data_IF_280539309926
#
_entry.id   IF_280539309926
#
_cell.length_a   1.000
_cell.length_b   1.000
_cell.length_c   1.000
_cell.angle_alpha   90.00
_cell.angle_beta   90.00
_cell.angle_gamma   90.00
#
_symmetry.space_group_name_H-M   'P 1'
#
loop_
_entity.id
_entity.type
_entity.pdbx_description
1 polymer ?
#
# COMPACT_ATOMS: atom_id res chain seq x y z
N UNK A 1 3.03 3.33 -16.56
CA UNK A 1 2.70 4.38 -15.33
C UNK A 1 3.33 4.22 -14.18
N UNK A 2 3.59 5.41 -13.98
CA UNK A 2 4.16 5.85 -12.33
C UNK A 2 3.44 6.59 -11.71
N UNK A 3 3.05 6.50 -10.37
CA UNK A 3 2.57 7.06 -9.23
C UNK A 3 3.66 7.30 -8.47
N UNK A 4 2.99 8.60 -7.65
CA UNK A 4 4.18 8.80 -6.69
C UNK A 4 3.49 9.11 -5.14
N UNK A 5 3.12 8.49 -4.21
CA UNK A 5 2.72 9.11 -3.12
C UNK A 5 3.92 10.34 -2.48
N UNK A 6 3.58 11.06 -1.77
CA UNK A 6 4.03 12.05 -1.21
C UNK A 6 3.69 12.73 0.11
N UNK A 7 5.01 12.93 0.70
CA UNK A 7 4.63 13.93 1.98
C UNK A 7 4.27 12.58 3.33
N UNK A 8 4.64 11.69 2.97
CA UNK A 8 4.68 10.38 3.99
C UNK A 8 5.07 10.86 5.14
N UNK A 9 5.06 10.48 6.69
CA UNK A 9 6.05 9.93 7.37
C UNK A 9 7.30 9.30 7.30
N UNK A 10 8.07 9.67 7.48
CA UNK A 10 9.31 8.58 7.49
C UNK A 10 9.92 7.69 8.69
N UNK A 11 8.92 8.28 9.97
CA UNK A 11 9.13 7.00 10.75
C UNK A 11 8.13 6.10 10.68
N UNK A 12 7.50 5.75 9.89
CA UNK A 12 6.38 4.83 9.49
C UNK A 12 6.63 3.98 8.44
N UNK A 13 5.99 3.45 8.84
CA UNK A 13 5.90 2.15 7.31
C UNK A 13 4.64 2.17 6.98
N UNK A 14 3.76 1.20 6.07
CA UNK A 14 2.89 1.62 5.18
C UNK A 14 2.11 0.50 4.20
N UNK A 15 1.04 -0.26 4.86
CA UNK A 15 0.76 -1.31 3.96
C UNK A 15 -0.27 -0.37 2.70
N UNK A 16 0.21 -1.31 1.09
CA UNK A 16 -0.36 -0.41 -0.16
C UNK A 16 -0.98 -2.05 -0.66
N UNK A 17 -2.26 -1.30 -0.55
CA UNK A 17 -3.42 -2.56 -1.77
C UNK A 17 -3.70 -2.12 -2.65
N UNK A 18 -3.38 -2.28 -4.22
CA UNK A 18 -3.87 -2.52 -5.24
C UNK A 18 -5.22 -3.20 -5.75
N UNK A 19 -6.30 -2.35 -6.42
CA UNK A 19 -7.32 -3.45 -6.81
C UNK A 19 -7.33 -2.59 -7.71
N UNK A 20 -7.60 -4.01 -8.70
CA UNK A 20 -8.18 -4.08 -10.09
C UNK A 20 -9.40 -3.93 -10.56
N UNK A 21 -9.77 -2.85 -11.23
CA UNK A 21 -11.02 -3.16 -11.77
C UNK A 21 -11.54 -2.28 -13.45
N UNK A 22 -11.33 -3.07 -14.04
CA UNK A 22 -11.76 -2.83 -15.65
C UNK A 22 -13.36 -3.08 -15.76
N UNK A 23 -13.93 -3.84 -15.49
CA UNK A 23 -15.55 -4.24 -15.81
C UNK A 23 -15.52 -5.73 -15.33
N UNK A 24 -16.58 -6.88 -15.53
CA UNK A 24 -16.52 -8.30 -15.64
C UNK A 24 -15.61 -8.15 -17.28
N UNK A 25 -15.11 -9.11 -17.66
CA UNK A 25 -14.54 -9.23 -19.11
C UNK A 25 -13.76 -10.36 -19.17
N UNK A 26 -14.28 -11.26 -20.24
CA UNK A 26 -13.71 -12.22 -20.41
C UNK A 26 -11.84 -12.30 -20.37
N UNK A 27 -11.17 -11.45 -21.15
CA UNK A 27 -9.75 -10.74 -21.12
C UNK A 27 -9.07 -10.77 -19.71
N UNK A 28 -8.03 -11.28 -19.81
CA UNK A 28 -7.01 -11.08 -18.74
C UNK A 28 -6.47 -9.73 -19.08
N UNK A 29 -6.67 -8.71 -18.17
CA UNK A 29 -6.38 -6.98 -17.79
C UNK A 29 -4.83 -7.81 -16.67
N UNK A 30 -3.64 -8.54 -16.87
CA UNK A 30 -2.54 -8.72 -15.99
C UNK A 30 -1.81 -7.27 -15.90
N UNK A 31 -1.75 -6.38 -14.78
CA UNK A 31 -1.04 -5.63 -14.08
C UNK A 31 -0.25 -5.54 -13.10
N UNK A 32 1.12 -5.75 -13.33
CA UNK A 32 2.80 -5.98 -12.97
C UNK A 32 2.74 -4.31 -11.95
N UNK A 33 3.01 -4.45 -10.91
CA UNK A 33 3.41 -3.88 -10.03
C UNK A 33 4.62 -3.71 -9.20
N UNK A 34 5.69 -3.01 -9.33
CA UNK A 34 6.80 -2.88 -8.65
C UNK A 34 6.44 -1.47 -7.56
N UNK A 35 7.23 -1.81 -6.29
CA UNK A 35 7.55 -0.39 -5.16
C UNK A 35 8.85 -0.19 -5.32
N UNK A 36 9.07 1.28 -5.27
CA UNK A 36 10.43 1.95 -5.01
C UNK A 36 11.75 1.13 -6.06
N UNK A 37 11.08 1.02 -7.00
CA UNK A 37 11.90 -0.16 -8.59
C UNK A 37 12.26 -1.11 -7.79
N UNK A 38 12.00 -1.95 -6.79
CA UNK A 38 12.49 -2.94 -6.32
C UNK A 38 11.77 -4.38 -7.40
N UNK A 39 12.32 -4.50 -8.45
CA UNK A 39 11.93 -5.70 -8.75
C UNK A 39 11.77 -6.67 -8.46
N UNK A 40 12.60 -7.46 -7.68
CA UNK A 40 12.55 -8.66 -6.47
C UNK A 40 11.35 -8.64 -5.80
N UNK A 41 10.63 -7.96 -5.03
CA UNK A 41 9.49 -7.69 -4.56
C UNK A 41 7.83 -7.35 -5.23
N UNK A 42 8.25 -7.64 -6.99
CA UNK A 42 7.30 -7.61 -7.75
C UNK A 42 6.08 -8.41 -7.71
N UNK A 43 4.81 -8.16 -7.58
CA UNK A 43 3.18 -8.29 -7.71
C UNK A 43 2.87 -8.03 -8.99
N UNK A 44 2.00 -9.31 -9.42
CA UNK A 44 0.73 -8.47 -10.61
C UNK A 44 -0.68 -9.13 -9.76
N UNK A 45 -1.90 -8.42 -10.49
CA UNK A 45 -3.28 -8.88 -10.55
C UNK A 45 -3.57 -8.84 -11.70
N UNK A 46 -4.70 -9.53 -11.95
CA UNK A 46 -5.90 -9.75 -12.81
C UNK A 46 -6.78 -8.41 -12.70
N UNK A 47 -7.16 -7.48 -13.69
CA UNK A 47 -8.07 -6.50 -13.83
C UNK A 47 -9.36 -6.57 -14.40
N UNK A 48 -10.10 -7.86 -15.20
CA UNK A 48 -10.42 -7.96 -15.77
C UNK A 48 -11.69 -9.17 -14.96
N UNK A 49 -12.12 -8.62 -13.84
CA UNK A 49 -12.79 -8.53 -13.22
C UNK A 49 -13.86 -7.42 -12.25
N UNK A 50 -14.79 -7.84 -11.76
CA UNK A 50 -15.13 -6.64 -10.85
C UNK A 50 -14.37 -5.88 -9.77
N UNK A 51 -14.38 -4.74 -9.57
CA UNK A 51 -13.84 -4.32 -8.41
C UNK A 51 -13.57 -4.58 -7.01
N UNK A 52 -11.86 -5.19 -7.14
CA UNK A 52 -11.91 -5.71 -5.82
C UNK A 52 -11.38 -7.36 -6.07
N UNK A 53 -12.14 -8.28 -7.67
CA UNK A 53 -11.65 -9.76 -7.81
C UNK A 53 -10.04 -9.77 -8.53
N UNK A 54 -9.09 -8.56 -8.42
CA UNK A 54 -8.09 -9.08 -8.44
C UNK A 54 -7.35 -7.79 -7.44
N UNK A 55 -6.28 -7.77 -6.53
CA UNK A 55 -5.54 -7.36 -5.76
C UNK A 55 -4.01 -7.85 -5.33
N UNK A 56 -3.21 -7.39 -5.03
CA UNK A 56 -2.00 -7.07 -4.53
C UNK A 56 -1.80 -6.10 -2.99
N UNK A 57 -1.23 -6.66 -1.82
CA UNK A 57 -0.62 -6.20 -1.23
C UNK A 57 0.66 -6.09 -0.89
N UNK A 58 1.39 -4.74 -0.79
CA UNK A 58 2.67 -4.57 0.17
C UNK A 58 2.57 -4.46 1.14
N UNK A 59 3.25 -4.90 2.40
CA UNK A 59 3.21 -4.68 3.38
C UNK A 59 4.62 -3.70 3.97
N UNK A 60 4.24 -3.32 5.08
CA UNK A 60 5.85 -2.47 5.59
C UNK A 60 6.64 -1.85 4.91
N UNK A 61 5.93 -1.14 3.69
CA UNK A 61 6.25 -0.19 3.05
C UNK A 61 7.15 1.16 3.32
N UNK A 62 8.45 1.15 3.68
CA UNK A 62 9.23 2.44 3.84
C UNK A 62 9.19 3.52 2.90
N UNK A 63 8.97 5.07 3.08
CA UNK A 63 8.98 5.60 2.06
C UNK A 63 10.55 5.96 2.06
N UNK A 64 11.32 6.84 0.92
CA UNK A 64 12.36 7.57 0.69
C UNK A 64 12.65 8.70 2.00
N UNK A 65 13.68 8.62 1.55
CA UNK A 65 14.57 9.78 2.50
C UNK A 65 13.89 11.27 2.27
N UNK A 66 13.11 11.40 1.09
CA UNK A 66 12.14 12.67 0.98
C UNK A 66 10.47 12.24 1.07
N UNK A 67 10.40 11.26 1.89
CA UNK A 67 9.10 10.98 2.14
C UNK A 67 8.19 10.43 1.11
N UNK A 68 8.31 9.68 0.17
CA UNK A 68 8.30 9.53 -1.17
C UNK A 68 8.15 7.83 -0.98
N UNK A 69 6.76 7.23 -1.57
CA UNK A 69 6.86 5.71 -1.93
C UNK A 69 6.30 6.19 -3.93
N UNK A 70 7.37 5.18 -4.26
CA UNK A 70 6.88 5.32 -5.88
C UNK A 70 6.50 3.80 -6.20
N UNK A 71 5.40 3.50 -6.85
CA UNK A 71 4.34 2.83 -7.78
C UNK A 71 4.82 2.44 -9.39
N UNK A 72 5.06 1.78 -9.48
CA UNK A 72 5.24 1.34 -11.01
C UNK A 72 4.60 0.31 -11.56
N UNK A 73 3.49 0.81 -12.36
CA UNK A 73 2.35 -0.27 -12.59
C UNK A 73 2.52 -0.55 -14.36
N UNK A 74 2.97 -1.71 -15.02
CA UNK A 74 3.25 -2.03 -16.18
C UNK A 74 2.04 -3.33 -16.56
N UNK A 75 1.69 -2.96 -17.79
CA UNK A 75 0.63 -3.71 -18.43
C UNK A 75 1.64 -4.77 -19.17
N UNK A 76 1.29 -6.47 -18.88
CA UNK A 76 1.64 -7.09 -19.32
C UNK A 76 0.98 -8.42 -20.51
N UNK A 77 -0.20 -8.19 -20.84
CA UNK A 77 -0.67 -8.90 -21.64
C UNK A 77 -0.94 -8.29 -22.64
N UNK A 78 -1.63 -8.96 -23.69
CA UNK A 78 -2.15 -8.64 -25.54
C UNK A 78 -2.50 -7.55 -25.40
N UNK A 79 -3.61 -6.86 -24.60
CA UNK A 79 -4.29 -5.30 -24.79
C UNK A 79 -3.44 -4.57 -24.42
N UNK A 80 -2.15 -4.76 -23.89
CA UNK A 80 -1.45 -3.43 -23.55
C UNK A 80 -2.07 -2.81 -22.55
N UNK A 81 -2.92 -3.12 -21.93
CA UNK A 81 -3.83 -2.00 -20.66
C UNK A 81 -3.19 -2.86 -19.34
N UNK A 82 -3.34 -1.90 -18.50
CA UNK A 82 -3.46 -2.53 -17.21
C UNK A 82 -4.22 -1.76 -16.02
N UNK A 83 -4.94 -1.81 -15.22
CA UNK A 83 -6.18 -0.98 -14.64
C UNK A 83 -6.12 -0.93 -13.15
N UNK A 84 -5.96 -0.07 -12.42
CA UNK A 84 -6.18 -0.07 -11.34
C UNK A 84 -7.08 1.40 -11.07
N UNK A 85 -7.99 0.72 -9.75
CA UNK A 85 -9.50 1.11 -9.60
C UNK A 85 -9.27 2.23 -8.50
N UNK A 86 -8.65 1.01 -7.07
CA UNK A 86 -8.74 1.81 -5.63
C UNK A 86 -6.88 1.56 -5.38
N UNK A 87 -6.47 2.47 -4.83
CA UNK A 87 -4.82 2.64 -3.94
C UNK A 87 -5.61 2.60 -2.50
N UNK A 88 -5.71 1.67 -1.78
CA UNK A 88 -4.81 1.84 -0.22
C UNK A 88 -3.87 2.03 0.18
N UNK A 89 -3.80 3.38 1.09
CA UNK A 89 -2.61 3.55 1.73
C UNK A 89 -3.08 3.24 3.20
N UNK A 90 -2.39 2.59 3.77
CA UNK A 90 -2.55 2.44 5.22
C UNK A 90 -1.51 2.44 6.35
N UNK A 91 -1.38 3.32 7.33
CA UNK A 91 0.14 3.62 7.97
C UNK A 91 0.15 2.60 9.39
N UNK A 92 1.44 2.06 9.71
CA UNK A 92 1.51 0.97 10.34
C UNK A 92 2.56 1.47 11.35
N UNK A 93 2.03 1.56 12.81
CA UNK A 93 0.56 1.31 13.22
C UNK A 93 -0.39 2.09 13.05
N UNK A 94 -1.57 2.36 12.85
CA UNK A 94 -2.15 3.18 12.40
C UNK A 94 -2.35 4.22 13.81
N UNK A 95 -2.43 5.28 13.25
CA UNK A 95 -1.90 6.49 14.43
C UNK A 95 -3.06 6.18 15.19
N UNK A 96 -3.95 5.88 15.46
CA UNK A 96 -4.88 5.85 17.00
C UNK A 96 -4.27 4.67 17.96
N UNK A 97 -3.97 3.67 17.49
CA UNK A 97 -3.31 2.80 18.05
C UNK A 97 -1.93 3.06 18.69
N UNK A 98 -1.25 4.07 18.21
CA UNK A 98 0.07 4.79 18.62
C UNK A 98 -0.30 5.42 20.01
N UNK A 99 -1.49 6.43 19.56
CA UNK A 99 -2.15 7.40 20.66
C UNK A 99 -2.26 6.29 21.91
N UNK A 100 -2.91 5.38 21.63
CA UNK A 100 -3.46 4.82 22.94
C UNK A 100 -2.31 4.12 23.65
N UNK A 101 -1.06 3.22 22.78
CA UNK A 101 0.07 2.64 23.32
C UNK A 101 0.24 3.39 24.00
N UNK A 102 0.85 4.84 23.57
CA UNK A 102 1.49 6.03 24.25
C UNK A 102 0.98 6.63 25.44
N UNK A 103 -0.54 6.85 25.43
CA UNK A 103 -1.34 7.12 26.63
C UNK A 103 -1.19 5.86 27.94
N UNK A 104 -1.80 4.97 27.40
CA UNK A 104 -1.11 3.87 28.06
C UNK A 104 -0.14 3.50 28.90
N UNK A 105 0.90 3.60 28.27
CA UNK A 105 2.79 3.71 28.71
C UNK A 105 2.24 5.13 29.85
N UNK A 106 2.02 6.06 29.49
CA UNK A 106 1.83 7.31 30.53
C UNK A 106 1.46 7.02 31.04
N UNK A 107 -0.05 6.26 31.22
CA UNK A 107 -1.15 5.99 32.79
C UNK A 107 -0.39 5.17 33.80
N UNK A 108 0.68 4.01 33.09
CA UNK A 108 1.15 2.78 34.01
C UNK A 108 2.42 3.61 34.47
N UNK A 109 3.32 4.73 33.74
CA UNK A 109 4.36 5.35 34.32
C UNK A 109 3.57 6.54 35.63
N UNK A 110 2.88 7.21 35.30
CA UNK A 110 2.29 7.58 36.50
C UNK A 110 1.53 6.67 37.95
N UNK A 111 1.06 5.31 37.41
CA UNK A 111 0.91 4.45 38.59
C UNK A 111 2.07 4.34 39.41
N UNK A 112 3.05 4.00 38.82
CA UNK A 112 4.39 3.40 39.51
C UNK A 112 5.08 4.66 39.97
N UNK A 113 5.04 6.16 39.91
CA UNK A 113 5.92 7.24 41.02
C UNK A 113 5.16 7.63 42.04
N UNK A 114 3.51 7.09 42.01
CA UNK A 114 2.46 7.32 43.51
C UNK A 114 2.78 6.16 44.19
N UNK A 115 3.50 5.27 44.46
CA UNK A 115 4.08 4.18 45.45
C UNK A 115 5.37 5.02 45.92
#
# INVERSE_FOLDING_TARGET
MTLTIQHLDKSLTYNLTLYGSYGVSANDYLTEVTINDDASGKQSYNAGGAAGEGSVTFTNVAPDINGKIKIVLRATHATNRGYNNVLDIQAVPEPGTSALLGLAGLAALRRRITH
#
